data_IF_683917961687
#
_entry.id   IF_683917961687
#
_cell.length_a   1.000
_cell.length_b   1.000
_cell.length_c   1.000
_cell.angle_alpha   90.00
_cell.angle_beta   90.00
_cell.angle_gamma   90.00
#
_symmetry.space_group_name_H-M   'P 1'
#
loop_
_entity.id
_entity.type
_entity.pdbx_description
1 polymer ?
#
# COMPACT_ATOMS: atom_id res chain seq x y z
N UNK A 1 -9.91 1.14 17.59
CA UNK A 1 -8.29 0.97 17.44
C UNK A 1 -7.65 2.29 16.39
N UNK A 2 -7.55 3.03 16.45
CA UNK A 2 -6.77 4.03 15.61
C UNK A 2 -5.44 2.96 14.68
N UNK A 3 -5.53 2.59 13.62
CA UNK A 3 -4.28 1.85 12.89
C UNK A 3 -3.02 3.14 12.79
N UNK A 4 -1.84 2.31 12.95
CA UNK A 4 -1.15 3.73 12.64
C UNK A 4 -0.80 3.19 10.93
N UNK A 5 -0.02 4.25 10.04
CA UNK A 5 -0.06 3.48 8.70
C UNK A 5 1.79 3.28 8.77
N UNK A 6 1.74 2.60 8.05
CA UNK A 6 3.47 2.40 8.15
C UNK A 6 4.01 3.21 7.80
N UNK A 7 3.88 4.59 6.55
CA UNK A 7 4.79 5.46 5.93
C UNK A 7 4.92 6.47 7.60
N UNK A 8 4.21 6.55 8.00
CA UNK A 8 4.49 7.36 9.44
C UNK A 8 5.46 6.88 10.25
N UNK A 9 5.90 5.41 10.49
CA UNK A 9 7.04 4.88 10.51
C UNK A 9 8.55 4.83 10.07
N UNK A 10 8.36 5.13 9.10
CA UNK A 10 9.61 5.04 8.04
C UNK A 10 10.26 6.69 8.49
N UNK A 11 11.73 6.31 8.47
CA UNK A 11 12.51 7.04 8.18
C UNK A 11 12.75 7.39 6.83
N UNK A 12 12.71 8.91 5.89
CA UNK A 12 13.00 8.79 4.80
C UNK A 12 14.25 8.61 3.98
N UNK A 13 14.34 7.69 2.81
CA UNK A 13 15.57 7.13 2.05
C UNK A 13 16.45 5.69 2.30
N UNK A 14 15.81 5.23 3.52
CA UNK A 14 16.12 3.61 3.42
C UNK A 14 15.69 2.86 2.80
N UNK A 15 16.29 1.63 2.25
CA UNK A 15 16.10 0.43 1.93
C UNK A 15 15.46 -0.26 2.93
N UNK A 16 14.35 -0.56 2.90
CA UNK A 16 13.32 -0.94 3.77
C UNK A 16 12.90 -2.66 3.52
N UNK A 17 13.12 -3.60 4.56
CA UNK A 17 12.05 -4.59 4.44
C UNK A 17 11.49 -5.04 5.53
N UNK A 18 10.36 -5.74 5.04
CA UNK A 18 8.81 -5.94 6.20
C UNK A 18 9.02 -7.45 6.62
N UNK A 19 8.69 -7.49 7.61
CA UNK A 19 8.25 -9.10 7.89
C UNK A 19 6.79 -9.58 8.16
N UNK A 20 6.71 -10.60 8.80
CA UNK A 20 5.35 -10.92 9.34
C UNK A 20 4.14 -10.02 8.95
N UNK A 21 3.83 -10.20 7.62
CA UNK A 21 3.26 -9.63 6.50
C UNK A 21 1.71 -10.42 6.89
N UNK A 22 0.47 -9.94 6.98
CA UNK A 22 -0.65 -10.18 6.71
C UNK A 22 -1.54 -9.68 6.54
N UNK A 23 -2.27 -10.08 5.12
CA UNK A 23 -3.16 -9.62 4.04
C UNK A 23 -4.61 -9.39 4.92
N UNK A 24 -4.74 -8.51 4.52
CA UNK A 24 -6.47 -8.08 5.06
C UNK A 24 -7.29 -7.98 4.30
N UNK A 25 -7.20 -7.68 2.80
CA UNK A 25 -7.76 -7.73 1.41
C UNK A 25 -7.00 -7.88 0.45
N UNK A 26 -7.42 -7.88 -0.92
CA UNK A 26 -7.25 -7.98 -1.59
C UNK A 26 -8.50 -6.73 -3.11
N UNK A 27 -7.74 -6.13 -3.92
CA UNK A 27 -8.42 -4.88 -4.50
C UNK A 27 -8.17 -5.09 -5.40
N UNK A 28 -8.82 -5.70 -6.86
CA UNK A 28 -8.80 -5.27 -7.98
C UNK A 28 -9.74 -4.10 -8.58
N UNK A 29 -9.16 -3.25 -9.74
CA UNK A 29 -9.77 -2.44 -9.73
C UNK A 29 -10.20 -2.58 -11.41
N UNK A 30 -10.12 -1.56 -12.25
CA UNK A 30 -10.22 -2.01 -14.21
C UNK A 30 -9.25 -1.71 -14.31
N UNK A 31 -8.36 -1.91 -13.75
CA UNK A 31 -6.57 -1.18 -14.14
C UNK A 31 -5.91 -2.98 -14.28
N UNK A 32 -4.80 -2.65 -14.67
CA UNK A 32 -3.67 -4.08 -14.73
C UNK A 32 -2.63 -4.42 -13.31
N UNK A 33 -3.14 -3.21 -12.36
CA UNK A 33 -2.48 -3.41 -11.03
C UNK A 33 -3.85 -4.27 -10.23
N UNK A 34 -2.99 -4.70 -8.59
CA UNK A 34 -3.93 -5.08 -7.49
C UNK A 34 -3.17 -4.50 -6.88
N UNK A 35 -4.19 -4.03 -5.61
CA UNK A 35 -3.75 -3.31 -4.40
C UNK A 35 -4.07 -4.38 -3.50
N UNK A 36 -3.12 -4.86 -2.46
CA UNK A 36 -3.39 -5.44 -1.36
C UNK A 36 -3.72 -4.54 -0.24
N UNK A 37 -4.07 -5.14 0.35
CA UNK A 37 -4.15 -4.21 1.84
C UNK A 37 -3.64 -5.18 2.75
N UNK A 38 -2.70 -4.57 4.01
CA UNK A 38 -1.78 -5.19 4.75
C UNK A 38 -1.39 -5.10 5.76
N UNK A 39 -0.86 -5.84 6.79
CA UNK A 39 -0.61 -5.14 8.19
C UNK A 39 0.87 -6.03 8.60
N UNK A 40 2.04 -5.28 9.38
CA UNK A 40 2.66 -5.89 9.44
C UNK A 40 3.36 -4.79 11.16
N UNK A 41 4.20 -6.10 11.84
CA UNK A 41 4.95 -5.24 12.89
C UNK A 41 6.41 -4.83 12.20
N UNK A 42 6.21 -3.52 12.50
CA UNK A 42 7.65 -2.91 12.43
C UNK A 42 7.82 -2.12 13.70
N UNK A 43 8.83 -1.73 14.22
CA UNK A 43 9.29 -0.96 15.56
C UNK A 43 8.45 -1.94 17.08
N UNK A 44 8.03 -2.87 16.78
CA UNK A 44 7.06 -3.89 17.64
C UNK A 44 5.76 -3.22 17.59
N UNK A 45 5.41 -2.46 16.60
CA UNK A 45 4.00 -1.90 16.68
C UNK A 45 3.27 -2.43 15.50
N UNK A 46 2.03 -2.59 15.14
CA UNK A 46 1.18 -3.08 13.94
C UNK A 46 0.83 -1.60 13.29
N UNK A 47 1.34 -1.89 11.99
CA UNK A 47 1.15 -0.70 11.28
C UNK A 47 0.35 -1.61 10.34
N UNK A 48 -0.36 -0.53 9.51
CA UNK A 48 -1.15 -1.10 7.99
C UNK A 48 -0.20 -0.21 6.89
N UNK A 49 -0.62 -0.92 5.99
CA UNK A 49 0.23 -0.38 4.29
C UNK A 49 -0.61 -0.89 3.37
N UNK A 50 -1.16 -0.11 2.23
CA UNK A 50 -1.51 -0.44 0.88
C UNK A 50 0.24 -1.24 -0.03
N UNK A 51 -0.22 -2.12 -0.58
CA UNK A 51 0.88 -2.86 -1.58
C UNK A 51 0.48 -2.92 -2.86
N UNK A 52 0.47 -2.39 -3.59
CA UNK A 52 0.63 -2.17 -5.33
C UNK A 52 1.03 -3.15 -6.09
N UNK A 53 0.72 -3.91 -7.00
CA UNK A 53 1.07 -5.06 -7.32
C UNK A 53 0.70 -5.51 -8.62
N UNK A 54 1.80 -5.63 -9.67
CA UNK A 54 1.21 -6.84 -10.82
C UNK A 54 0.52 -7.69 -10.71
N UNK A 55 -0.27 -8.30 -11.56
CA UNK A 55 -0.73 -9.87 -11.20
C UNK A 55 0.45 -10.80 -10.91
N UNK A 56 1.54 -10.53 -11.93
CA UNK A 56 2.59 -11.63 -11.53
C UNK A 56 3.05 -11.91 -10.31
N UNK A 57 2.99 -10.36 -9.44
CA UNK A 57 3.14 -10.44 -8.21
C UNK A 57 2.80 -10.78 -7.02
N UNK A 58 1.57 -10.32 -7.55
CA UNK A 58 0.34 -10.71 -6.93
C UNK A 58 0.29 -12.90 -7.27
N UNK A 59 0.15 -13.51 -8.31
CA UNK A 59 0.47 -14.69 -8.02
C UNK A 59 2.15 -15.22 -6.79
N UNK A 60 3.06 -14.72 -7.69
CA UNK A 60 4.09 -14.83 -6.41
C UNK A 60 3.60 -14.59 -4.85
N UNK A 61 3.32 -13.80 -4.68
CA UNK A 61 2.69 -14.08 -2.66
C UNK A 61 1.55 -14.80 -2.60
N UNK A 62 0.16 -14.48 -3.72
CA UNK A 62 -0.35 -16.46 -3.24
C UNK A 62 0.47 -17.05 -2.92
N UNK A 63 1.29 -18.05 -3.81
CA UNK A 63 2.03 -19.19 -3.79
C UNK A 63 3.04 -19.59 -2.29
N UNK A 64 3.27 -18.01 -1.54
CA UNK A 64 4.10 -17.72 -0.02
C UNK A 64 3.10 -17.93 0.86
N UNK A 65 1.92 -17.98 0.49
CA UNK A 65 0.98 -17.87 1.86
C UNK A 65 0.53 -19.02 2.34
N UNK A 66 1.53 -20.49 2.31
CA UNK A 66 1.85 -21.23 2.89
C UNK A 66 0.32 -22.21 2.35
N UNK A 67 -0.38 -22.70 3.97
CA UNK A 67 -1.49 -23.45 4.07
C UNK A 67 -2.31 -22.61 3.33
N UNK A 68 -2.86 -21.63 2.84
CA UNK A 68 -3.74 -20.91 2.59
C UNK A 68 -3.41 -20.26 1.33
N UNK A 69 -2.51 -20.99 0.53
CA UNK A 69 -2.08 -20.64 -0.88
C UNK A 69 -3.35 -21.36 -1.79
N UNK A 70 -3.90 -22.34 -2.26
CA UNK A 70 -4.21 -23.28 -2.80
C UNK A 70 -6.07 -22.03 -2.74
N UNK A 71 -6.22 -22.17 -1.20
CA UNK A 71 -7.53 -21.69 -1.39
C UNK A 71 -7.49 -19.75 -1.43
N UNK A 72 -6.71 -19.19 -1.15
CA UNK A 72 -6.51 -18.01 -1.89
C UNK A 72 -6.46 -18.05 -3.36
N UNK A 73 -6.03 -18.60 -3.98
CA UNK A 73 -5.74 -18.83 -5.68
C UNK A 73 -7.55 -19.41 -6.26
N UNK A 74 -8.32 -19.71 -5.25
CA UNK A 74 -9.42 -20.30 -5.71
C UNK A 74 -10.01 -19.18 -5.38
N UNK A 75 -10.02 -18.77 -4.41
CA UNK A 75 -10.99 -17.24 -4.07
C UNK A 75 -10.75 -16.32 -5.43
N UNK A 76 -9.31 -16.15 -5.75
CA UNK A 76 -8.99 -14.98 -6.82
C UNK A 76 -9.50 -15.27 -8.07
N UNK A 77 -9.24 -16.36 -8.78
CA UNK A 77 -10.11 -17.31 -9.59
C UNK A 77 -11.21 -16.60 -9.67
N UNK A 78 -11.61 -17.38 -8.72
CA UNK A 78 -13.61 -17.44 -8.73
C UNK A 78 -14.12 -15.76 -8.46
N UNK A 79 -13.67 -14.79 -8.06
CA UNK A 79 -13.80 -13.18 -7.86
C UNK A 79 -13.58 -12.99 -8.96
N UNK A 80 -12.34 -13.37 -10.47
CA UNK A 80 -12.43 -12.71 -11.30
C UNK A 80 -12.70 -13.05 -12.07
N UNK A 81 -13.29 -14.80 -11.90
CA UNK A 81 -14.37 -15.03 -12.80
C UNK A 81 -15.98 -14.90 -12.82
N UNK A 82 -16.21 -14.46 -12.15
CA UNK A 82 -17.60 -13.74 -11.64
C UNK A 82 -18.15 -12.37 -11.21
N UNK A 83 -17.03 -11.50 -11.52
CA UNK A 83 -16.70 -10.44 -11.11
C UNK A 83 -17.90 -9.82 -12.12
N UNK A 84 -18.93 -8.82 -11.76
CA UNK A 84 -19.95 -7.73 -12.50
C UNK A 84 -19.50 -6.19 -12.53
N UNK A 85 -19.32 -5.73 -11.11
CA UNK A 85 -19.37 -4.87 -10.68
C UNK A 85 -17.22 -4.40 -10.35
N UNK A 86 -17.23 -3.39 -10.78
CA UNK A 86 -15.88 -3.22 -10.51
C UNK A 86 -15.80 -1.88 -9.59
N UNK A 87 -14.90 -1.92 -8.41
CA UNK A 87 -13.45 -2.73 -7.94
C UNK A 87 -14.53 -3.90 -7.47
N UNK A 88 -13.32 -4.99 -7.61
CA UNK A 88 -13.92 -6.38 -6.99
C UNK A 88 -12.80 -6.60 -5.40
N UNK A 89 -13.75 -6.94 -4.39
CA UNK A 89 -12.69 -7.03 -3.35
C UNK A 89 -13.25 -8.27 -2.38
N UNK A 90 -11.77 -8.21 -2.12
CA UNK A 90 -11.87 -9.99 -1.63
C UNK A 90 -11.31 -9.80 -0.28
N UNK A 91 -12.60 -9.87 1.27
CA UNK A 91 -11.88 -9.55 2.74
C UNK A 91 -11.56 -10.55 3.30
N UNK A 92 -10.47 -10.07 4.12
CA UNK A 92 -9.72 -11.28 4.98
C UNK A 92 -9.42 -10.59 6.35
N UNK A 93 -10.38 -10.00 7.40
CA UNK A 93 -10.41 -9.39 8.13
C UNK A 93 -11.72 -9.69 9.41
N UNK A 94 -11.95 -10.90 9.37
CA UNK A 94 -13.28 -11.87 10.16
C UNK A 94 -12.75 -13.03 10.66
N UNK A 95 -13.78 -13.35 11.98
CA UNK A 95 -13.35 -14.63 12.23
C UNK A 95 -13.41 -15.74 11.17
N UNK A 96 -14.45 -15.50 9.97
CA UNK A 96 -14.44 -16.82 9.29
C UNK A 96 -13.45 -16.90 8.18
N UNK A 97 -12.88 -15.46 7.76
CA UNK A 97 -12.19 -15.17 6.96
C UNK A 97 -10.70 -14.38 7.47
N UNK A 98 -9.85 -15.09 8.20
CA UNK A 98 -9.07 -14.36 9.55
C UNK A 98 -7.84 -13.86 8.02
N UNK A 99 -7.16 -12.49 9.21
CA UNK A 99 -6.09 -12.49 7.71
C UNK A 99 -5.01 -13.71 7.26
N UNK A 100 -4.55 -13.53 5.99
CA UNK A 100 -3.79 -14.69 5.61
C UNK A 100 -2.00 -13.90 5.95
N UNK A 101 -1.59 -14.51 6.89
CA UNK A 101 -0.24 -14.57 6.79
C UNK A 101 0.83 -14.98 5.71
N UNK A 102 1.55 -14.08 5.55
CA UNK A 102 3.11 -14.68 4.99
C UNK A 102 4.34 -15.23 5.45
N UNK A 103 4.48 -16.49 6.13
CA UNK A 103 5.14 -17.27 6.82
C UNK A 103 6.51 -16.91 5.98
N UNK A 104 7.70 -16.67 6.79
CA UNK A 104 8.93 -17.20 6.34
C UNK A 104 9.73 -16.13 4.77
N UNK A 105 8.58 -14.94 4.88
CA UNK A 105 8.72 -14.06 3.63
C UNK A 105 8.78 -13.15 4.12
N UNK A 106 10.78 -12.07 3.73
CA UNK A 106 10.65 -11.04 3.96
C UNK A 106 10.11 -10.05 2.59
N UNK A 107 9.82 -8.53 2.71
CA UNK A 107 9.21 -8.19 1.58
C UNK A 107 10.04 -6.95 1.35
N UNK A 108 10.90 -6.86 0.08
CA UNK A 108 11.06 -5.33 0.08
C UNK A 108 10.63 -4.61 -0.78
N UNK A 109 10.78 -3.37 -0.26
CA UNK A 109 9.17 -2.41 -0.58
C UNK A 109 10.15 -0.55 -1.08
N UNK A 110 9.22 -0.57 -2.18
CA UNK A 110 9.53 0.63 -2.05
C UNK A 110 8.17 1.67 -2.20
N UNK A 111 8.57 3.41 -1.57
CA UNK A 111 7.46 4.12 -1.73
C UNK A 111 8.15 5.07 -2.71
N UNK A 112 6.59 5.54 -3.58
CA UNK A 112 6.82 6.64 -4.23
C UNK A 112 6.55 8.15 -3.72
N UNK A 113 7.00 9.07 -4.21
CA UNK A 113 6.50 10.36 -3.94
C UNK A 113 5.54 11.38 -4.57
N UNK A 114 4.76 11.98 -4.46
CA UNK A 114 4.19 12.73 -5.63
C UNK A 114 5.21 13.67 -5.96
N UNK A 115 5.37 13.88 -7.47
CA UNK A 115 6.35 14.63 -8.10
C UNK A 115 6.26 15.95 -8.11
N UNK A 116 5.27 16.68 -7.38
CA UNK A 116 4.94 17.74 -7.17
C UNK A 116 6.16 18.39 -5.85
N UNK A 117 6.01 17.34 -5.20
CA UNK A 117 7.02 17.89 -3.77
C UNK A 117 7.99 18.25 -4.15
N UNK A 118 8.84 17.51 -5.36
CA UNK A 118 10.05 17.89 -5.71
C UNK A 118 10.18 19.31 -6.35
N UNK A 119 8.98 20.01 -6.84
CA UNK A 119 9.04 21.68 -7.60
C UNK A 119 9.08 22.49 -6.78
N UNK A 120 9.40 22.69 -5.69
CA UNK A 120 9.26 24.17 -4.32
C UNK A 120 10.60 23.77 -4.06
N UNK A 121 11.42 23.09 -4.07
CA UNK A 121 12.73 23.41 -3.41
C UNK A 121 14.24 24.02 -3.98
N UNK A 122 13.79 24.31 -5.51
CA UNK A 122 14.90 25.82 -6.22
C UNK A 122 13.95 26.89 -6.58
N UNK A 123 13.53 28.04 -5.64
CA UNK A 123 14.11 29.44 -6.35
C UNK A 123 14.41 29.83 -5.02
N UNK A 124 16.02 30.39 -5.00
CA UNK A 124 16.67 31.41 -4.24
C UNK A 124 15.73 32.40 -4.26
N UNK A 125 16.55 33.42 -3.17
CA UNK A 125 16.52 34.93 -2.85
C UNK A 125 16.57 35.67 -3.71
N UNK A 126 15.32 36.06 -4.44
CA UNK A 126 15.08 37.84 -4.70
C UNK A 126 13.75 38.33 -4.72
N UNK A 127 13.82 39.55 -3.84
CA UNK A 127 13.06 40.71 -3.78
C UNK A 127 12.03 40.70 -4.91
N UNK A 128 10.51 41.27 -4.79
CA UNK A 128 9.65 42.21 -5.17
C UNK A 128 8.31 41.98 -5.79
N UNK A 129 7.25 41.90 -4.59
CA UNK A 129 6.34 42.64 -4.65
C UNK A 129 5.21 42.43 -5.93
N UNK A 130 3.88 41.99 -5.75
CA UNK A 130 2.56 42.61 -6.55
C UNK A 130 1.31 41.51 -5.74
N UNK A 131 0.70 42.53 -4.76
CA UNK A 131 -0.32 42.50 -3.87
C UNK A 131 -1.19 42.73 -5.29
N UNK A 132 -2.50 41.06 -5.28
CA UNK A 132 -3.66 41.35 -5.75
C UNK A 132 -4.80 41.10 -4.96
N UNK A 133 -5.26 41.00 -3.78
CA UNK A 133 -6.94 40.27 -3.59
C UNK A 133 -7.58 40.41 -4.08
N UNK A 134 -8.07 39.12 -4.50
CA UNK A 134 -9.77 39.30 -4.73
C UNK A 134 -10.13 37.45 -4.05
N UNK A 135 -11.25 38.02 -3.18
CA UNK A 135 -12.11 36.93 -2.85
C UNK A 135 -12.87 36.62 -3.65
N UNK A 136 -13.48 34.94 -3.89
CA UNK A 136 -14.85 34.87 -3.86
C UNK A 136 -14.71 32.88 -3.99
N UNK A 137 -14.53 32.44 -2.39
CA UNK A 137 -15.63 32.39 -2.03
C UNK A 137 -16.22 30.37 -2.08
N UNK A 138 -16.14 29.60 -1.28
CA UNK A 138 -17.09 28.39 -1.41
C UNK A 138 -16.25 26.89 -2.04
N UNK A 139 -15.78 26.41 -1.86
CA UNK A 139 -15.88 25.21 -1.37
C UNK A 139 -14.59 24.06 -0.50
N UNK A 140 -14.68 23.98 0.16
CA UNK A 140 -13.94 22.74 1.33
C UNK A 140 -13.85 21.75 0.46
N UNK A 141 -13.34 21.53 -0.37
CA UNK A 141 -12.11 20.34 -1.28
C UNK A 141 -11.50 20.29 0.01
N UNK A 142 -11.07 19.14 0.64
CA UNK A 142 -10.61 19.01 1.19
C UNK A 142 -9.34 18.75 1.07
N UNK A 143 -8.17 19.62 1.28
CA UNK A 143 -6.78 19.41 1.15
C UNK A 143 -6.24 18.13 1.25
N UNK A 144 -6.21 17.84 0.07
CA UNK A 144 -5.03 16.46 -0.25
C UNK A 144 -4.46 16.85 0.61
N UNK A 145 -3.68 16.38 1.67
CA UNK A 145 -2.61 16.36 2.31
C UNK A 145 -1.04 16.04 0.65
N UNK A 146 -1.22 16.62 -0.23
CA UNK A 146 -0.42 16.66 -1.34
C UNK A 146 1.11 16.20 -0.98
N UNK A 147 1.50 17.08 0.00
CA UNK A 147 2.61 17.07 0.67
C UNK A 147 3.17 15.61 1.47
N UNK A 148 2.54 14.45 1.86
CA UNK A 148 2.68 13.47 2.18
C UNK A 148 2.85 11.90 1.34
N UNK A 149 4.03 11.11 1.78
CA UNK A 149 4.19 9.90 0.42
C UNK A 149 3.03 9.50 1.33
N UNK A 150 2.31 8.83 0.13
CA UNK A 150 0.92 7.76 0.09
C UNK A 150 1.31 6.80 0.63
N UNK A 151 0.34 6.10 1.58
CA UNK A 151 0.82 4.99 1.80
C UNK A 151 0.04 3.33 1.94
N UNK A 152 0.83 3.86 -0.04
CA UNK A 152 1.01 3.05 -0.79
C UNK A 152 2.51 2.57 -1.24
N UNK A 153 2.89 1.37 -1.16
CA UNK A 153 4.11 0.76 -1.54
C UNK A 153 3.98 0.07 -2.65
N UNK A 154 5.32 -0.39 -3.52
CA UNK A 154 5.35 -1.29 -4.39
C UNK A 154 6.61 -2.04 -4.17
N UNK A 155 5.85 -3.98 -4.78
CA UNK A 155 6.86 -4.62 -4.28
C UNK A 155 7.81 -5.00 -5.21
N UNK A 156 9.04 -4.43 -4.25
CA UNK A 156 10.38 -4.12 -5.25
C UNK A 156 10.81 -6.19 -5.97
N UNK A 157 10.98 -7.08 -4.23
CA UNK A 157 11.21 -8.38 -4.58
C UNK A 157 10.98 -8.96 -2.89
N UNK A 158 10.73 -10.53 -3.31
CA UNK A 158 10.37 -11.00 -1.91
C UNK A 158 11.43 -12.35 -1.89
N UNK A 159 11.64 -12.38 -0.24
CA UNK A 159 12.93 -13.32 0.05
C UNK A 159 11.99 -14.30 0.70
N UNK A 160 12.85 -15.78 0.67
CA UNK A 160 12.38 -15.82 1.56
C UNK A 160 13.46 -16.34 2.92
N UNK A 161 13.26 -16.50 3.94
CA UNK A 161 13.79 -16.80 4.99
C UNK A 161 14.38 -18.10 4.79
N UNK A 162 16.03 -18.53 4.78
CA UNK A 162 16.46 -19.68 5.23
C UNK A 162 16.01 -19.96 7.07
N UNK A 163 15.77 -20.57 7.12
CA UNK A 163 15.97 -21.02 8.75
C UNK A 163 17.09 -21.24 8.89
N UNK A 164 18.07 -20.96 10.44
CA UNK A 164 18.96 -21.71 11.26
C UNK A 164 18.72 -22.54 11.55
#
# INVERSE_FOLDING_TARGET
MIMRRLIDALADDTDFFIEQVQLTAIVFDNSDDVTIWATTFFDNELHFFHLGLTFQQLDLLLRVAAERAEALQEDVADALATVRDWPCLLEYNSEANPPVPLPNVALKLSCTYPADLFEDEEEGEDDDTFDISMNADSEEAEEYESGQPHNIFYLEDVFLRIEP
#
